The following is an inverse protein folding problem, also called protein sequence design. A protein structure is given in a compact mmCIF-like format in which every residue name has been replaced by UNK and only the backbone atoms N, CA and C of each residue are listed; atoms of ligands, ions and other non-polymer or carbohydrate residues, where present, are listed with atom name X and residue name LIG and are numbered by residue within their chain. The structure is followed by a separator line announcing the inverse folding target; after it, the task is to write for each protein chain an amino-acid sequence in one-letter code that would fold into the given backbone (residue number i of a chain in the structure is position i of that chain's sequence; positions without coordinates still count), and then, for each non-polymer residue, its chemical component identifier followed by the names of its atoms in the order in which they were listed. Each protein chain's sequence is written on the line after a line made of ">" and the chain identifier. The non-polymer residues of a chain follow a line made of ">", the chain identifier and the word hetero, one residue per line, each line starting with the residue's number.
data_IF_663679424743
#
_entry.id   IF_663679424743
#
_cell.length_a   1.000
_cell.length_b   1.000
_cell.length_c   1.000
_cell.angle_alpha   90.00
_cell.angle_beta   90.00
_cell.angle_gamma   90.00
#
_symmetry.space_group_name_H-M   'P 1'
#
loop_
_entity.id
_entity.type
_entity.pdbx_description
1 polymer ?
#
# COMPACT_ATOMS: atom_id res chain seq x y z
N UNK A 1 7.80 11.47 -16.01
CA UNK A 1 7.02 10.03 -15.37
C UNK A 1 6.95 9.69 -13.98
N UNK A 2 8.07 10.90 -13.08
CA UNK A 2 8.14 10.77 -11.70
C UNK A 2 6.61 11.07 -11.11
N UNK A 3 5.88 11.62 -11.40
CA UNK A 3 4.51 11.93 -11.22
C UNK A 3 3.35 10.65 -11.31
N UNK A 4 3.32 9.88 -12.54
CA UNK A 4 2.64 8.47 -12.77
C UNK A 4 3.26 7.56 -11.55
N UNK A 5 4.75 7.63 -11.54
CA UNK A 5 4.96 6.71 -10.75
C UNK A 5 4.62 6.84 -8.91
N UNK A 6 4.45 8.15 -8.13
CA UNK A 6 4.22 8.68 -6.80
C UNK A 6 2.36 8.73 -6.97
N UNK A 7 1.73 8.73 -8.15
CA UNK A 7 0.48 8.39 -8.13
C UNK A 7 -0.33 7.03 -8.02
N UNK A 8 0.67 6.35 -8.72
CA UNK A 8 0.26 5.10 -8.77
C UNK A 8 1.07 3.65 -7.57
N UNK A 9 1.50 4.42 -6.45
CA UNK A 9 2.46 4.25 -5.40
C UNK A 9 1.70 4.23 -4.47
N UNK A 10 1.13 5.71 -4.47
CA UNK A 10 0.30 6.36 -3.43
C UNK A 10 -1.52 5.61 -3.43
N UNK A 11 -1.14 4.60 -4.24
CA UNK A 11 -2.80 3.72 -4.07
C UNK A 11 -2.78 3.35 -2.72
N UNK A 12 -4.38 3.14 -2.19
CA UNK A 12 -4.50 1.80 -0.76
C UNK A 12 -4.24 0.86 -1.31
N UNK A 13 -4.66 0.12 -2.24
CA UNK A 13 -4.09 -1.04 -2.85
C UNK A 13 -2.62 -1.46 -2.55
N UNK A 14 -2.36 -0.74 -2.98
CA UNK A 14 -0.55 -0.97 -2.89
C UNK A 14 -0.15 -0.46 -1.88
N UNK A 15 -0.71 0.90 -1.20
CA UNK A 15 0.14 0.89 -0.02
C UNK A 15 -0.26 -0.46 1.23
N UNK A 16 -1.18 -1.39 1.08
CA UNK A 16 -1.63 -2.29 1.86
C UNK A 16 -0.78 -3.26 1.59
N UNK A 17 -0.41 -3.71 0.04
CA UNK A 17 0.61 -4.62 -0.05
C UNK A 17 2.26 -4.05 0.32
N UNK A 18 2.51 -2.89 0.24
CA UNK A 18 4.12 -2.42 0.97
C UNK A 18 3.86 -2.35 1.84
N UNK A 19 2.84 -2.36 3.02
CA UNK A 19 2.85 -2.60 4.49
C UNK A 19 3.09 -4.13 5.14
N UNK A 20 2.66 -5.20 4.08
CA UNK A 20 2.90 -6.26 3.84
C UNK A 20 1.61 -7.34 4.70
N UNK A 21 0.47 -6.38 4.77
CA UNK A 21 -0.78 -6.86 5.31
C UNK A 21 -1.56 -7.96 3.81
N UNK A 22 -1.13 -8.20 2.86
CA UNK A 22 -1.40 -8.96 2.04
C UNK A 22 -0.22 -9.56 1.20
N UNK A 23 -0.63 -11.12 0.88
CA UNK A 23 0.70 -11.34 0.19
C UNK A 23 0.94 -11.07 -1.59
N UNK A 24 -0.39 -10.37 -1.85
CA UNK A 24 -0.27 -10.11 -3.61
C UNK A 24 -1.25 -8.79 -3.43
N UNK A 25 -0.62 -8.01 -4.38
CA UNK A 25 -1.16 -6.94 -4.88
C UNK A 25 -3.19 -7.64 -5.31
N UNK A 26 -3.33 -8.27 -5.84
CA UNK A 26 -4.26 -8.85 -6.50
C UNK A 26 -5.20 -9.31 -4.67
N UNK A 27 -4.85 -9.92 -3.83
CA UNK A 27 -5.09 -10.16 -2.44
C UNK A 27 -5.22 -8.49 -1.41
N UNK A 28 -4.22 -7.80 -1.62
CA UNK A 28 -4.51 -6.23 -1.16
C UNK A 28 -5.87 -5.98 -1.63
N UNK A 29 -6.19 -5.55 -3.22
CA UNK A 29 -7.13 -5.06 -3.56
C UNK A 29 -8.55 -5.47 -2.43
N UNK A 30 -8.40 -7.40 -2.97
CA UNK A 30 -9.87 -7.73 -2.29
C UNK A 30 -9.80 -7.17 -0.82
N UNK A 31 -8.50 -7.59 0.04
CA UNK A 31 -8.79 -6.80 1.06
C UNK A 31 -9.35 -5.15 1.16
N UNK A 32 -8.98 -4.67 0.67
CA UNK A 32 -9.70 -3.25 0.41
C UNK A 32 -10.83 -2.94 0.34
N UNK A 33 -11.33 -4.08 -0.91
CA UNK A 33 -12.83 -3.45 -1.45
C UNK A 33 -13.34 -4.17 -0.65
N UNK A 34 -13.26 -5.34 0.34
CA UNK A 34 -14.07 -5.76 1.49
C UNK A 34 -14.22 -5.16 3.00
N UNK A 35 -13.72 -4.10 2.84
CA UNK A 35 -13.61 -2.96 3.64
C UNK A 35 -13.20 -3.82 4.86
N UNK A 36 -11.99 -4.22 4.65
CA UNK A 36 -11.25 -4.46 5.97
C UNK A 36 -10.29 -3.70 6.52
N UNK A 37 -10.12 -2.53 5.61
CA UNK A 37 -8.82 -1.51 6.02
C UNK A 37 -9.81 -0.21 6.35
N UNK A 38 -9.14 0.16 7.48
CA UNK A 38 -9.27 2.11 8.21
C UNK A 38 -8.34 2.69 7.39
N UNK A 39 -8.52 4.24 7.16
CA UNK A 39 -8.06 5.10 6.95
C UNK A 39 -8.28 5.93 8.00
N UNK A 40 -7.71 6.40 9.14
CA UNK A 40 -7.78 7.40 9.81
C UNK A 40 -9.06 6.65 10.89
N UNK A 41 -8.68 5.65 11.28
CA UNK A 41 -10.00 5.20 11.79
C UNK A 41 -11.34 5.06 10.81
N UNK A 42 -11.60 5.63 9.90
CA UNK A 42 -13.14 5.16 8.85
C UNK A 42 -12.63 3.92 7.88
N UNK A 43 -13.78 3.55 7.73
CA UNK A 43 -13.46 2.44 6.79
C UNK A 43 -13.14 3.10 5.39
N UNK A 44 -12.67 2.17 4.88
CA UNK A 44 -12.13 2.73 3.24
C UNK A 44 -11.85 1.64 2.43
N UNK A 45 -13.18 1.79 1.55
CA UNK A 45 -13.11 0.17 0.25
C UNK A 45 -12.73 0.71 -0.77
N UNK A 46 -12.08 1.59 -1.25
CA UNK A 46 -12.16 2.13 -2.55
C UNK A 46 -10.34 1.80 -2.43
N UNK A 47 -10.04 0.85 -3.48
CA UNK A 47 -8.48 0.30 -3.74
C UNK A 47 -7.91 1.39 -4.68
N UNK A 48 -8.56 2.88 -4.89
CA UNK A 48 -7.97 3.46 -5.64
C UNK A 48 -7.96 4.56 -5.33
N UNK A 49 -8.13 4.76 -3.55
CA UNK A 49 -8.16 5.74 -2.81
C UNK A 49 -6.39 5.98 -2.93
N UNK A 50 -6.28 7.89 -2.76
CA UNK A 50 -5.41 8.26 -2.70
C UNK A 50 -4.70 8.90 -1.00
N UNK A 51 -3.49 7.97 -1.01
CA UNK A 51 -3.08 8.19 0.58
C UNK A 51 -2.29 9.67 0.49
N UNK A 52 -2.46 10.10 2.00
CA UNK A 52 -1.93 11.30 2.20
C UNK A 52 -0.62 11.16 2.76
N UNK A 53 0.33 12.08 3.15
CA UNK A 53 0.92 11.99 4.27
C UNK A 53 0.81 12.55 5.61
N UNK A 54 1.04 11.84 6.64
CA UNK A 54 0.42 11.79 7.74
C UNK A 54 -1.02 10.54 7.84
N UNK A 55 -1.33 10.28 6.80
CA UNK A 55 -2.56 9.17 7.03
C UNK A 55 -1.74 7.88 7.79
N UNK A 56 -2.66 7.77 9.03
CA UNK A 56 -2.84 6.37 9.07
C UNK A 56 -3.60 5.07 8.70
N UNK A 57 -3.26 4.16 7.99
CA UNK A 57 -3.78 2.98 7.69
C UNK A 57 -3.85 2.06 8.64
N UNK A 58 -4.88 1.00 8.77
CA UNK A 58 -5.39 0.16 9.94
C UNK A 58 -6.02 -0.93 9.26
N UNK A 59 -5.48 -1.84 9.72
CA UNK A 59 -6.21 -3.22 9.24
C UNK A 59 -7.68 -2.94 10.97
N UNK A 60 -8.76 -3.03 10.20
CA UNK A 60 -10.30 -3.20 10.93
C UNK A 60 -10.37 -4.34 11.68
N UNK A 61 -10.37 -4.22 13.68
CA UNK A 61 -10.57 -4.97 14.29
C UNK A 61 -10.94 -6.28 14.16
N UNK A 62 -12.09 -6.85 13.35
CA UNK A 62 -12.55 -7.67 12.79
C UNK A 62 -11.82 -8.61 11.75
N UNK A 63 -10.99 -7.78 11.01
CA UNK A 63 -9.94 -8.68 10.20
C UNK A 63 -8.95 -8.72 10.74
N UNK A 64 -8.23 -8.91 11.87
CA UNK A 64 -7.34 -8.92 12.46
C UNK A 64 -7.08 -10.37 12.51
N UNK A 65 -8.28 -11.07 13.25
CA UNK A 65 -7.91 -12.26 13.21
C UNK A 65 -7.97 -13.24 12.47
N UNK A 66 -8.45 -12.76 10.90
CA UNK A 66 -8.15 -13.82 9.45
C UNK A 66 -6.95 -14.15 9.62
N UNK A 67 -7.45 -15.44 8.96
CA UNK A 67 -6.39 -16.68 8.55
C UNK A 67 -5.12 -15.67 7.37
N UNK A 68 -6.36 -15.06 6.45
CA UNK A 68 -5.48 -14.03 4.89
C UNK A 68 -4.39 -13.44 5.87
N UNK A 69 -5.11 -12.31 6.67
CA UNK A 69 -3.71 -11.41 6.99
C UNK A 69 -2.47 -11.77 8.46
N UNK A 70 -3.14 -13.22 9.00
CA UNK A 70 -1.83 -13.84 9.52
C UNK A 70 -1.24 -14.31 8.70
N UNK A 71 -2.02 -15.03 7.80
CA UNK A 71 -0.84 -15.75 6.55
C UNK A 71 0.09 -14.99 6.32
N UNK A 72 -0.63 -13.47 5.61
CA UNK A 72 0.51 -12.36 5.04
C UNK A 72 1.61 -12.03 5.80
N UNK A 73 1.44 -11.38 6.75
CA UNK A 73 2.41 -11.06 7.77
C UNK A 73 3.34 -12.26 7.75
N UNK A 74 3.15 -13.25 8.04
CA UNK A 74 4.46 -14.23 8.23
C UNK A 74 4.73 -15.12 6.94
N UNK A 75 4.20 -14.38 5.76
CA UNK A 75 4.97 -14.48 4.55
C UNK A 75 5.98 -13.35 4.35
N UNK A 76 5.38 -12.39 4.76
CA UNK A 76 6.18 -10.71 4.28
C UNK A 76 7.42 -10.62 5.49
N UNK A 77 7.37 -11.25 6.47
CA UNK A 77 8.71 -11.11 7.46
C UNK A 77 9.85 -10.94 6.78
N UNK A 78 10.09 -10.84 5.71
CA UNK A 78 11.48 -10.49 4.51
C UNK A 78 11.16 -9.42 3.72
N UNK A 79 10.30 -8.93 3.55
CA UNK A 79 9.45 -7.68 2.67
C UNK A 79 9.97 -6.83 3.53
N UNK A 80 11.15 -5.89 2.20
CA UNK A 80 11.35 -4.26 3.29
C UNK A 80 10.19 -3.79 2.86
N UNK A 81 10.05 -3.01 3.57
CA UNK A 81 8.62 -2.00 3.73
C UNK A 81 9.79 -0.63 2.98
N UNK A 82 9.11 0.46 2.13
CA UNK A 82 9.85 1.26 1.92
C UNK A 82 10.09 2.41 2.74
N UNK A 83 11.30 3.44 2.71
CA UNK A 83 11.15 4.48 3.47
C UNK A 83 10.03 5.48 3.41
N UNK A 84 9.67 5.25 3.00
CA UNK A 84 7.89 6.54 3.26
C UNK A 84 6.81 5.54 3.68
N UNK A 85 7.04 4.37 4.60
CA UNK A 85 6.17 3.84 5.00
C UNK A 85 6.90 3.44 6.34
N UNK A 86 5.82 3.54 8.00
CA UNK A 86 6.09 3.37 8.69
C UNK A 86 5.39 1.69 8.71
N UNK A 87 5.43 1.10 9.91
CA UNK A 87 4.67 -0.39 9.71
C UNK A 87 4.79 -0.82 11.21
N UNK A 88 3.92 -0.60 11.93
CA UNK A 88 3.92 -1.31 13.17
C UNK A 88 2.99 -2.68 13.45
N UNK A 89 3.80 -3.63 13.14
CA UNK A 89 3.21 -4.79 13.34
C UNK A 89 2.39 -5.71 14.41
N UNK A 90 2.84 -5.23 15.56
CA UNK A 90 1.97 -5.44 16.88
C UNK A 90 0.38 -5.33 16.63
N UNK A 91 0.38 -4.11 15.97
CA UNK A 91 -1.11 -3.22 15.99
C UNK A 91 -1.99 -3.36 14.68
N UNK A 92 -0.80 -4.05 13.92
CA UNK A 92 -1.49 -4.46 12.23
C UNK A 92 -2.00 -2.68 11.97
N UNK A 93 -1.27 -1.19 12.23
CA UNK A 93 -0.91 -0.40 11.44
C UNK A 93 0.26 0.45 10.44
N UNK A 94 0.21 1.09 9.67
CA UNK A 94 0.76 1.58 9.45
C UNK A 94 1.18 3.29 9.52
N UNK A 95 1.56 3.99 9.05
CA UNK A 95 1.61 4.99 8.50
C UNK A 95 2.48 5.88 7.47
N UNK A 96 1.93 6.87 6.63
CA UNK A 96 2.60 7.43 5.88
C UNK A 96 3.11 8.49 5.99
N UNK A 97 4.84 8.25 5.77
CA UNK A 97 5.35 9.47 6.40
C UNK A 97 5.78 10.85 5.20
N UNK A 98 5.87 10.40 3.92
CA UNK A 98 5.59 11.17 3.23
C UNK A 98 5.33 10.58 1.43
N UNK A 99 5.30 11.62 0.53
CA UNK A 99 5.12 10.93 -0.74
C UNK A 99 6.27 10.05 -1.00
N UNK A 100 6.03 9.00 -1.74
CA UNK A 100 7.70 8.09 -2.44
C UNK A 100 8.54 8.72 -3.01
N UNK A 101 9.70 9.37 -3.60
CA UNK A 101 10.66 9.72 -4.19
C UNK A 101 10.37 8.53 -5.30
N UNK A 102 11.39 9.23 -6.63
CA UNK A 102 11.75 7.98 -7.37
C UNK A 102 12.59 6.82 -6.90
N UNK A 103 13.29 7.40 -6.27
CA UNK A 103 14.29 6.26 -5.61
C UNK A 103 14.49 5.23 -4.49
N UNK A 104 12.88 5.42 -3.99
CA UNK A 104 12.64 4.88 -3.40
C UNK A 104 11.81 3.50 -3.57
N UNK A 105 11.41 3.62 -4.67
CA UNK A 105 11.03 2.64 -5.66
C UNK A 105 11.52 1.73 -6.49
N UNK A 106 11.47 0.14 -5.44
CA UNK A 106 12.41 -0.52 -6.01
C UNK A 106 11.64 -1.60 -7.33
N UNK A 107 11.04 -0.28 -8.50
CA UNK A 107 10.82 -1.15 -9.81
C UNK A 107 12.01 -0.74 -11.05
N UNK A 108 12.55 -1.41 -11.46
CA UNK A 108 13.07 -0.96 -12.87
C UNK A 108 12.15 -0.94 -14.19
N UNK A 109 11.32 0.36 -13.86
CA UNK A 109 10.81 0.76 -15.10
C UNK A 109 11.16 2.02 -16.13
N UNK A 110 11.64 2.06 -16.81
CA UNK A 110 12.15 3.14 -17.39
C UNK A 110 10.46 4.39 -18.05
N UNK A 111 10.21 4.97 -17.15
CA UNK A 111 8.46 5.77 -17.23
C UNK A 111 8.72 6.44 -17.90
N UNK A 112 10.02 7.14 -18.99
CA UNK A 112 10.06 8.07 -19.76
C UNK A 112 9.54 6.81 -20.87
N UNK A 113 9.25 6.20 -21.58
CA UNK A 113 8.62 5.36 -22.95
C UNK A 113 7.15 5.34 -22.46
N UNK A 114 6.78 5.62 -21.35
CA UNK A 114 5.55 5.66 -21.24
C UNK A 114 4.62 7.03 -21.26
N UNK A 115 5.72 7.95 -21.21
CA UNK A 115 5.35 8.98 -21.12
C UNK A 115 4.84 9.49 -22.69
N UNK A 116 6.62 8.94 -23.56
CA UNK A 116 6.77 9.19 -24.77
C UNK A 116 4.91 8.59 -25.65
N UNK A 117 4.56 7.18 -25.10
CA UNK A 117 3.80 6.63 -26.00
C UNK A 117 2.91 7.37 -25.60
N UNK A 118 1.94 7.96 -24.73
CA UNK A 118 0.93 9.05 -24.35
C UNK A 118 1.41 10.28 -25.00
N UNK A 119 2.17 10.86 -25.29
CA UNK A 119 2.61 12.21 -26.13
C UNK A 119 2.44 12.04 -27.83
N UNK A 120 1.76 10.68 -28.34
CA UNK A 120 1.66 10.86 -29.62
C UNK A 120 -0.20 10.88 -29.96
#
# INVERSE_FOLDING_TARGET
>A
GENLMRILESRLDNVVFRLGFARTRKEARQTVTHGHILVNGKRVDIPSYRVRPGDLVSVAPKAKEMLVIKSALVSNERMQVPAWLEVDIEKLQGSVLSLPNRDQIDLDINEQLIVELYSK
#
